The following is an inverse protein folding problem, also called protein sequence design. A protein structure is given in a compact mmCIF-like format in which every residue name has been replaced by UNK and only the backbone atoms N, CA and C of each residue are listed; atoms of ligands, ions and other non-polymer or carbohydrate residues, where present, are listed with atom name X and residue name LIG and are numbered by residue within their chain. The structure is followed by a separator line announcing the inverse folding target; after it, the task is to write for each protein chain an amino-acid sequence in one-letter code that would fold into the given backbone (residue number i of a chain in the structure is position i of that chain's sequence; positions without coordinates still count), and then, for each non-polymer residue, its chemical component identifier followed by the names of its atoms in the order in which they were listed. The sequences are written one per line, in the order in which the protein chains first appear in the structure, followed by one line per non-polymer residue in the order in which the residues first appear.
data_IF_495595263269
#
_entry.id   IF_495595263269
#
_cell.length_a   1.000
_cell.length_b   1.000
_cell.length_c   1.000
_cell.angle_alpha   90.00
_cell.angle_beta   90.00
_cell.angle_gamma   90.00
#
_symmetry.space_group_name_H-M   'P 1'
#
loop_
_entity.id
_entity.type
_entity.pdbx_description
1 polymer ?
#
# COMPACT_ATOMS: atom_id res chain seq x y z
N UNK A 1 -10.42 8.52 21.03
CA UNK A 1 -10.02 7.40 19.90
C UNK A 1 -11.28 8.17 18.82
N UNK A 2 -10.76 8.01 17.48
CA UNK A 2 -11.84 8.27 16.30
C UNK A 2 -13.16 7.60 16.78
N UNK A 3 -14.67 8.07 15.79
CA UNK A 3 -15.28 7.44 15.75
C UNK A 3 -15.14 6.56 14.94
N UNK A 4 -15.42 5.28 15.37
CA UNK A 4 -15.44 3.80 14.53
C UNK A 4 -16.27 3.74 13.11
N UNK A 5 -15.74 3.52 11.70
CA UNK A 5 -15.88 3.67 10.83
C UNK A 5 -15.71 2.76 9.99
N UNK A 6 -16.50 1.52 9.33
CA UNK A 6 -16.20 0.71 8.99
C UNK A 6 -15.02 0.97 7.60
N UNK A 7 -14.45 0.13 6.76
CA UNK A 7 -13.74 -0.13 5.89
C UNK A 7 -14.66 -0.98 4.57
N UNK A 8 -15.33 -1.90 4.86
CA UNK A 8 -16.11 -2.97 4.09
C UNK A 8 -16.80 -2.27 3.35
N UNK A 9 -17.29 -2.42 2.42
CA UNK A 9 -18.31 -2.21 0.91
C UNK A 9 -19.17 -3.24 1.27
N UNK A 10 -20.21 -3.48 1.87
CA UNK A 10 -21.69 -4.30 1.73
C UNK A 10 -22.25 -4.27 0.45
N UNK A 11 -22.38 -5.45 -0.15
CA UNK A 11 -23.14 -5.84 -1.67
C UNK A 11 -23.96 -7.29 -1.07
N UNK A 12 -23.34 -8.27 -0.32
CA UNK A 12 -24.39 -9.60 -0.03
C UNK A 12 -24.15 -9.89 1.42
N UNK A 13 -24.99 -10.19 2.23
CA UNK A 13 -25.25 -10.98 3.25
C UNK A 13 -24.01 -11.76 3.35
N UNK A 14 -23.39 -12.32 2.74
CA UNK A 14 -22.63 -13.25 3.15
C UNK A 14 -20.77 -12.70 3.57
N UNK A 15 -21.40 -11.34 3.42
CA UNK A 15 -19.93 -10.74 3.94
C UNK A 15 -20.26 -10.57 5.48
N UNK A 16 -18.73 -10.28 6.59
CA UNK A 16 -18.81 -10.58 7.59
C UNK A 16 -20.23 -9.25 8.61
N UNK A 17 -20.93 -9.63 9.15
CA UNK A 17 -21.77 -8.61 9.77
C UNK A 17 -21.02 -7.55 10.39
N UNK A 18 -22.03 -6.57 10.63
CA UNK A 18 -21.01 -5.20 11.41
C UNK A 18 -21.25 -5.58 13.22
N UNK A 19 -20.23 -5.40 13.75
CA UNK A 19 -19.98 -5.74 15.08
C UNK A 19 -21.44 -4.78 15.64
N UNK A 20 -21.63 -5.62 17.16
CA UNK A 20 -22.67 -4.97 17.58
C UNK A 20 -21.63 -3.63 18.33
N UNK A 21 -22.93 -2.49 18.62
CA UNK A 21 -22.34 -1.20 19.04
C UNK A 21 -21.76 -1.11 20.01
N UNK A 22 -21.79 -1.84 20.83
CA UNK A 22 -21.25 -2.38 22.74
C UNK A 22 -20.29 -3.09 22.55
N UNK A 23 -19.64 -4.09 21.31
CA UNK A 23 -18.61 -4.61 21.39
C UNK A 23 -17.55 -3.53 20.54
N UNK A 24 -17.73 -2.09 19.86
CA UNK A 24 -16.70 -1.50 19.39
C UNK A 24 -15.60 -1.52 20.18
N UNK A 25 -15.79 -0.93 21.35
CA UNK A 25 -14.48 -0.27 22.11
C UNK A 25 -14.11 -1.43 22.70
N UNK A 26 -14.18 -2.73 23.28
CA UNK A 26 -13.97 -4.25 23.22
C UNK A 26 -12.74 -4.49 22.10
N UNK A 27 -13.55 -4.71 21.21
CA UNK A 27 -12.72 -4.97 19.67
C UNK A 27 -11.78 -4.03 19.27
N UNK A 28 -11.60 -2.68 19.57
CA UNK A 28 -10.35 -2.07 19.46
C UNK A 28 -9.43 -1.38 20.70
N UNK A 29 -9.86 -2.32 22.03
CA UNK A 29 -9.18 -2.84 22.93
C UNK A 29 -7.80 -3.83 22.68
N UNK A 30 -8.45 -4.96 22.14
CA UNK A 30 -8.59 -5.89 22.08
C UNK A 30 -7.45 -5.93 20.70
N UNK A 31 -7.47 -5.08 19.49
CA UNK A 31 -6.16 -5.22 18.48
C UNK A 31 -5.36 -4.09 19.19
N UNK A 32 -5.32 -3.39 20.02
CA UNK A 32 -4.16 -2.83 20.80
C UNK A 32 -3.22 -3.37 21.84
N UNK A 33 -4.20 -4.38 22.28
CA UNK A 33 -3.36 -6.03 23.52
C UNK A 33 -2.61 -6.44 22.32
N UNK A 34 -3.39 -6.90 21.35
CA UNK A 34 -2.22 -8.25 20.47
C UNK A 34 -1.75 -7.39 19.39
N UNK A 35 -1.51 -5.76 19.25
CA UNK A 35 -0.54 -5.07 19.13
C UNK A 35 0.35 -4.86 19.63
N UNK A 36 0.56 -4.79 21.09
CA UNK A 36 1.42 -5.04 22.15
C UNK A 36 2.58 -6.66 22.52
N UNK A 37 1.38 -7.10 22.29
CA UNK A 37 1.81 -8.91 22.20
C UNK A 37 2.39 -9.10 21.12
N UNK A 38 2.07 -8.63 19.82
CA UNK A 38 3.69 -8.74 18.51
C UNK A 38 4.75 -8.03 19.12
N UNK A 39 4.81 -7.19 19.04
CA UNK A 39 5.91 -6.31 19.73
C UNK A 39 7.21 -6.94 20.49
N UNK A 40 6.14 -7.98 21.60
CA UNK A 40 7.02 -8.97 21.98
C UNK A 40 7.03 -9.68 21.81
N UNK A 41 6.44 -10.45 20.70
CA UNK A 41 6.49 -12.40 19.92
C UNK A 41 6.10 -11.88 18.61
N UNK A 42 7.12 -11.12 17.46
CA UNK A 42 6.55 -10.75 16.52
C UNK A 42 6.41 -12.08 15.10
N UNK A 43 6.70 -12.96 15.19
CA UNK A 43 7.01 -14.17 14.50
C UNK A 43 5.57 -15.11 14.64
N UNK A 44 5.01 -15.13 15.67
CA UNK A 44 4.04 -16.33 16.44
C UNK A 44 2.67 -15.69 15.40
N UNK A 45 2.53 -16.71 14.28
CA UNK A 45 1.20 -16.71 13.68
C UNK A 45 -0.20 -16.77 14.09
N UNK A 46 -0.03 -17.29 15.87
CA UNK A 46 -1.67 -16.67 16.20
C UNK A 46 -1.48 -15.55 16.28
N UNK A 47 -0.87 -15.18 17.15
CA UNK A 47 -0.77 -13.24 17.51
C UNK A 47 -1.33 -12.62 16.39
N UNK A 48 -1.09 -12.99 14.78
CA UNK A 48 -1.11 -12.22 13.97
C UNK A 48 -2.49 -12.56 13.25
N UNK A 49 -2.86 -13.64 13.44
CA UNK A 49 -3.98 -14.29 13.29
C UNK A 49 -5.10 -13.94 14.00
N UNK A 50 -5.09 -14.01 15.42
CA UNK A 50 -5.90 -13.09 16.17
C UNK A 50 -6.94 -11.61 16.04
N UNK A 51 -5.23 -10.88 15.90
CA UNK A 51 -5.15 -9.51 15.16
C UNK A 51 -6.27 -9.48 14.26
N UNK A 52 -5.79 -10.27 13.04
CA UNK A 52 -6.18 -10.26 11.89
C UNK A 52 -8.04 -10.56 11.94
N UNK A 53 -8.47 -11.12 12.91
CA UNK A 53 -10.05 -11.92 13.54
C UNK A 53 -10.70 -10.21 14.22
N UNK A 54 -9.76 -10.11 15.13
CA UNK A 54 -10.47 -8.38 15.77
C UNK A 54 -10.89 -7.32 14.43
N UNK A 55 -9.37 -7.90 13.42
CA UNK A 55 -10.14 -6.49 12.26
C UNK A 55 -11.02 -6.42 11.42
N UNK A 56 -11.54 -8.31 11.34
CA UNK A 56 -12.34 -8.46 10.37
C UNK A 56 -13.60 -8.46 11.62
N UNK A 57 -13.55 -8.55 12.27
CA UNK A 57 -15.06 -8.21 13.42
C UNK A 57 -15.26 -6.65 13.35
N UNK A 58 -14.23 -5.73 13.45
CA UNK A 58 -14.16 -4.35 13.44
C UNK A 58 -14.91 -3.92 12.04
N UNK A 59 -14.94 -5.21 10.93
CA UNK A 59 -15.00 -4.85 9.50
C UNK A 59 -13.84 -3.42 8.86
N UNK A 60 -12.74 -3.81 8.68
CA UNK A 60 -11.58 -3.38 8.22
C UNK A 60 -10.88 -4.66 7.93
N UNK A 61 -11.47 -5.62 7.00
CA UNK A 61 -11.10 -6.89 5.91
C UNK A 61 -9.64 -6.67 5.04
N UNK A 62 -9.16 -5.07 4.97
CA UNK A 62 -8.12 -5.18 4.20
C UNK A 62 -7.39 -5.23 5.14
N UNK A 63 -6.94 -5.00 6.32
CA UNK A 63 -6.11 -4.85 7.71
C UNK A 63 -5.97 -6.40 8.25
N UNK A 64 -6.88 -7.38 8.03
CA UNK A 64 -7.24 -8.63 8.13
C UNK A 64 -6.48 -9.25 7.23
N UNK A 65 -6.77 -8.94 5.72
CA UNK A 65 -5.99 -9.37 4.68
C UNK A 65 -4.78 -9.60 5.04
N UNK A 66 -3.74 -8.47 5.53
CA UNK A 66 -2.35 -7.95 5.84
C UNK A 66 -2.14 -8.95 6.91
N UNK A 67 -2.60 -9.32 8.26
CA UNK A 67 -2.54 -10.17 9.24
C UNK A 67 -2.42 -11.43 8.45
N UNK A 68 -3.75 -11.84 8.34
CA UNK A 68 -3.60 -13.29 8.02
C UNK A 68 -2.52 -14.13 7.16
N UNK A 69 -2.22 -12.61 5.95
CA UNK A 69 -0.79 -12.88 5.54
C UNK A 69 0.10 -13.09 5.63
N UNK A 70 0.41 -12.20 6.52
CA UNK A 70 1.67 -12.44 7.38
C UNK A 70 1.28 -13.93 8.48
N UNK A 71 0.19 -14.19 8.75
CA UNK A 71 0.52 -15.80 9.54
C UNK A 71 0.69 -16.91 8.32
N UNK A 72 0.28 -16.87 7.20
CA UNK A 72 0.38 -17.45 5.93
C UNK A 72 2.47 -17.98 5.75
N UNK A 73 2.23 -16.66 5.65
CA UNK A 73 4.69 -16.21 5.65
C UNK A 73 5.04 -16.95 6.21
N UNK A 74 4.47 -17.06 7.72
CA UNK A 74 5.39 -17.23 9.05
C UNK A 74 4.94 -19.55 8.93
N UNK A 75 4.03 -19.88 8.50
CA UNK A 75 3.32 -21.22 8.46
C UNK A 75 4.18 -21.65 7.14
N UNK A 76 4.22 -20.87 5.73
CA UNK A 76 5.29 -21.76 4.49
C UNK A 76 6.14 -21.38 4.92
N UNK A 77 7.50 -20.29 5.68
CA UNK A 77 8.26 -20.57 6.50
C UNK A 77 8.79 -21.67 7.24
N UNK A 78 8.02 -22.08 8.11
CA UNK A 78 7.89 -23.48 9.21
C UNK A 78 7.67 -24.91 8.19
N UNK A 79 7.13 -24.71 7.15
CA UNK A 79 6.70 -25.59 6.24
C UNK A 79 8.47 -26.37 5.48
N UNK A 80 8.75 -24.99 4.72
CA UNK A 80 10.37 -24.79 4.14
C UNK A 80 10.95 -25.20 5.01
N UNK A 81 11.23 -24.91 6.44
CA UNK A 81 12.46 -25.19 7.53
C UNK A 81 12.35 -26.64 7.98
N UNK A 82 10.87 -27.49 7.78
CA UNK A 82 10.87 -28.70 8.20
C UNK A 82 11.38 -29.45 6.96
N UNK A 83 11.34 -29.24 5.94
CA UNK A 83 11.74 -29.98 4.48
C UNK A 83 13.20 -30.04 4.44
N UNK A 84 13.70 -28.98 4.84
CA UNK A 84 15.31 -28.76 4.59
C UNK A 84 15.58 -29.69 6.10
N UNK A 85 15.38 -29.74 6.95
CA UNK A 85 15.70 -30.64 8.04
C UNK A 85 15.76 -31.92 7.91
N UNK A 86 14.81 -32.46 6.87
CA UNK A 86 14.82 -33.64 6.77
C UNK A 86 15.42 -34.32 5.96
N UNK A 87 16.31 -33.17 5.24
CA UNK A 87 17.45 -33.41 4.36
C UNK A 87 19.05 -33.63 5.12
N UNK A 88 19.14 -32.80 6.33
CA UNK A 88 20.37 -32.13 6.93
C UNK A 88 20.77 -33.26 8.82
N UNK A 89 20.08 -34.05 8.83
CA UNK A 89 20.17 -34.46 10.33
C UNK A 89 21.49 -34.31 11.02
N UNK A 90 21.67 -33.60 11.83
CA UNK A 90 21.99 -33.71 13.55
C UNK A 90 21.84 -32.14 14.26
N UNK A 91 21.59 -31.99 14.88
CA UNK A 91 21.07 -31.24 15.63
C UNK A 91 20.11 -30.78 15.95
N UNK A 92 19.02 -30.14 16.61
CA UNK A 92 17.62 -29.55 16.46
C UNK A 92 17.31 -28.67 17.84
N UNK A 93 17.20 -27.04 17.68
CA UNK A 93 16.16 -26.94 18.22
C UNK A 93 14.50 -26.72 17.80
N UNK A 94 14.07 -27.60 18.03
CA UNK A 94 12.57 -27.80 17.71
C UNK A 94 11.91 -26.30 17.40
N UNK A 95 11.56 -26.33 15.88
CA UNK A 95 10.72 -25.53 15.42
C UNK A 95 9.48 -25.99 15.54
N UNK A 96 8.52 -25.21 16.52
CA UNK A 96 7.03 -25.66 16.70
C UNK A 96 6.29 -25.26 15.27
N UNK A 97 5.97 -26.02 14.44
CA UNK A 97 4.91 -26.57 12.94
C UNK A 97 3.45 -26.44 13.87
N UNK A 98 3.20 -25.33 13.59
CA UNK A 98 1.77 -25.01 13.50
C UNK A 98 0.86 -25.68 12.79
N UNK A 99 0.02 -26.52 14.00
CA UNK A 99 -0.96 -27.12 13.87
C UNK A 99 -1.86 -26.94 12.77
N UNK A 100 -2.37 -28.18 12.00
CA UNK A 100 -3.80 -28.02 10.73
C UNK A 100 -4.58 -27.38 11.49
N UNK A 101 -4.94 -27.41 12.78
CA UNK A 101 -6.49 -26.21 13.06
C UNK A 101 -5.96 -24.95 13.17
N UNK A 102 -4.75 -24.76 13.73
CA UNK A 102 -4.40 -22.84 13.64
C UNK A 102 -4.54 -22.60 12.51
N UNK A 103 -3.95 -23.50 10.97
CA UNK A 103 -3.72 -22.88 9.85
C UNK A 103 -5.17 -23.11 9.41
N UNK A 104 -5.81 -24.22 9.52
CA UNK A 104 -7.27 -23.45 9.06
C UNK A 104 -8.36 -22.31 9.61
N UNK A 105 -8.10 -21.96 10.93
CA UNK A 105 -8.37 -20.73 11.47
C UNK A 105 -7.91 -19.54 11.00
N UNK A 106 -6.61 -19.41 10.35
CA UNK A 106 -5.99 -18.44 9.86
C UNK A 106 -6.46 -18.28 8.40
N UNK A 107 -6.71 -19.15 7.87
CA UNK A 107 -7.21 -19.44 6.05
C UNK A 107 -8.51 -19.31 5.98
N UNK A 108 -9.12 -19.16 7.04
CA UNK A 108 -10.37 -19.20 6.94
C UNK A 108 -10.46 -17.20 6.75
N UNK A 109 -9.64 -16.70 7.77
CA UNK A 109 -10.16 -15.47 8.26
C UNK A 109 -9.15 -14.46 6.89
N UNK A 110 -8.36 -15.44 6.20
CA UNK A 110 -7.80 -14.70 5.09
C UNK A 110 -8.30 -14.80 3.80
N UNK A 111 -9.32 -15.98 3.88
CA UNK A 111 -10.18 -16.27 2.76
C UNK A 111 -11.97 -15.12 2.87
N UNK A 112 -12.16 -15.20 3.67
CA UNK A 112 -13.35 -14.32 4.70
C UNK A 112 -12.94 -12.64 4.35
N UNK A 113 -11.43 -12.42 4.32
CA UNK A 113 -11.16 -11.35 4.57
C UNK A 113 -11.26 -10.69 3.10
N UNK A 114 -10.66 -11.42 2.37
CA UNK A 114 -10.52 -11.42 0.47
C UNK A 114 -11.87 -11.48 0.05
N UNK A 115 -13.14 -12.13 0.79
CA UNK A 115 -14.29 -12.33 0.05
C UNK A 115 -14.83 -10.59 0.64
N UNK A 116 -14.75 -10.01 1.71
CA UNK A 116 -15.13 -9.10 2.30
C UNK A 116 -14.68 -7.71 1.43
N UNK A 117 -13.10 -7.89 1.47
CA UNK A 117 -12.52 -6.75 -0.11
C UNK A 117 -13.31 -7.11 -1.36
N UNK A 118 -13.74 -7.86 -1.64
CA UNK A 118 -14.48 -8.41 -2.94
C UNK A 118 -13.45 -8.79 -4.23
N UNK A 119 -12.10 -9.45 -3.35
CA UNK A 119 -11.07 -9.88 -4.01
C UNK A 119 -11.66 -11.17 -4.66
N UNK A 120 -12.59 -11.14 -5.25
CA UNK A 120 -13.22 -12.87 -5.39
C UNK A 120 -12.29 -13.76 -5.67
N UNK A 121 -11.49 -13.32 -6.91
CA UNK A 121 -11.02 -13.64 -8.10
C UNK A 121 -9.69 -14.43 -7.32
N UNK A 122 -8.75 -13.67 -6.31
CA UNK A 122 -7.89 -13.69 -5.64
C UNK A 122 -8.20 -14.66 -4.28
N UNK A 123 -9.18 -14.86 -3.91
CA UNK A 123 -10.14 -15.41 -3.02
C UNK A 123 -10.25 -16.98 -3.85
N UNK A 124 -10.78 -17.30 -4.59
CA UNK A 124 -10.36 -18.05 -6.06
C UNK A 124 -9.03 -19.02 -5.80
N UNK A 125 -8.34 -18.08 -6.30
CA UNK A 125 -7.14 -18.80 -6.52
C UNK A 125 -6.33 -19.51 -5.48
N UNK A 126 -6.17 -19.00 -3.88
CA UNK A 126 -6.05 -18.79 -2.93
C UNK A 126 -6.63 -20.52 -2.53
N UNK A 127 -7.68 -20.48 -2.53
CA UNK A 127 -8.21 -21.61 -1.89
C UNK A 127 -8.21 -22.75 -2.94
N UNK A 128 -7.99 -22.86 -4.12
CA UNK A 128 -7.79 -23.43 -5.11
C UNK A 128 -6.19 -24.00 -4.78
N UNK A 129 -5.37 -23.13 -4.41
CA UNK A 129 -4.31 -23.70 -4.45
C UNK A 129 -4.00 -24.95 -2.88
N UNK A 130 -4.55 -24.10 -1.91
CA UNK A 130 -4.37 -25.22 -0.89
C UNK A 130 -5.29 -26.22 -1.25
N UNK A 131 -6.35 -26.94 -2.46
CA UNK A 131 -6.64 -28.24 -2.45
C UNK A 131 -5.36 -29.09 -2.55
N UNK A 132 -4.66 -28.58 -2.67
CA UNK A 132 -3.24 -29.56 -3.42
C UNK A 132 -2.72 -29.42 -1.97
N UNK A 133 -2.98 -29.28 -0.60
CA UNK A 133 -2.15 -29.21 0.55
C UNK A 133 -2.01 -30.81 1.23
N UNK A 134 -1.75 -31.52 0.38
CA UNK A 134 -1.36 -33.45 0.95
C UNK A 134 -1.53 -33.53 2.41
N UNK A 135 -0.60 -32.36 3.07
CA UNK A 135 -0.09 -32.57 4.30
C UNK A 135 -0.99 -32.00 5.17
N UNK A 136 -2.15 -31.63 4.56
CA UNK A 136 -3.04 -30.94 5.42
C UNK A 136 -4.78 -31.33 4.95
N UNK A 137 -5.31 -32.58 5.08
CA UNK A 137 -5.90 -33.15 4.80
C UNK A 137 -7.61 -32.63 4.68
N UNK A 138 -7.41 -31.76 6.37
CA UNK A 138 -8.70 -31.08 6.88
C UNK A 138 -9.13 -29.79 5.74
N UNK A 139 -7.77 -29.46 5.52
CA UNK A 139 -7.47 -28.16 5.12
C UNK A 139 -8.18 -28.06 3.58
N UNK A 140 -7.43 -29.16 2.72
CA UNK A 140 -7.70 -29.42 1.57
C UNK A 140 -9.20 -29.52 1.13
N UNK A 141 -9.99 -30.14 1.83
CA UNK A 141 -11.44 -30.64 1.84
C UNK A 141 -12.20 -29.20 1.82
N UNK A 142 -11.84 -27.97 3.21
CA UNK A 142 -12.59 -27.11 3.32
C UNK A 142 -12.12 -26.46 1.83
N UNK A 143 -11.07 -26.04 1.75
CA UNK A 143 -10.55 -25.43 0.45
C UNK A 143 -11.19 -25.44 -1.20
N UNK A 144 -11.19 -27.00 -1.14
CA UNK A 144 -12.50 -27.50 -2.31
C UNK A 144 -13.35 -27.14 -2.09
N UNK A 145 -14.58 -27.19 -0.76
CA UNK A 145 -15.41 -26.52 -0.65
C UNK A 145 -15.78 -24.54 -1.02
N UNK A 146 -14.49 -24.16 -0.44
CA UNK A 146 -14.38 -22.59 -0.92
C UNK A 146 -14.63 -22.39 -1.82
N UNK A 147 -13.48 -23.07 -3.03
CA UNK A 147 -13.15 -22.84 -4.28
C UNK A 147 -14.62 -23.31 -4.89
N UNK A 148 -15.20 -24.25 -4.85
CA UNK A 148 -16.16 -24.43 -5.89
C UNK A 148 -17.02 -23.45 -5.79
N UNK A 149 -17.80 -22.84 -4.52
CA UNK A 149 -18.70 -21.59 -4.05
C UNK A 149 -18.15 -20.23 -4.76
N UNK A 150 -16.66 -20.41 -5.24
CA UNK A 150 -16.07 -18.81 -5.56
C UNK A 150 -16.36 -19.04 -7.15
N UNK A 151 -15.96 -20.24 -7.84
CA UNK A 151 -16.26 -20.56 -8.93
C UNK A 151 -16.88 -20.34 -9.64
N UNK A 152 -18.45 -20.52 -9.06
CA UNK A 152 -20.41 -20.06 -9.45
C UNK A 152 -20.33 -18.91 -9.45
N UNK A 153 -19.55 -17.97 -8.46
CA UNK A 153 -19.67 -16.75 -8.07
C UNK A 153 -19.20 -15.60 -9.36
N UNK A 154 -17.81 -16.18 -9.50
CA UNK A 154 -16.96 -15.84 -10.50
C UNK A 154 -17.40 -15.75 -12.36
N UNK A 155 -18.14 -16.88 -12.14
CA UNK A 155 -18.79 -17.31 -13.18
C UNK A 155 -20.24 -16.66 -13.58
N UNK A 156 -20.86 -16.21 -12.62
CA UNK A 156 -22.18 -15.53 -12.21
C UNK A 156 -21.58 -13.97 -12.70
N UNK A 157 -20.59 -13.52 -11.63
CA UNK A 157 -19.72 -12.35 -12.25
C UNK A 157 -19.53 -11.81 -13.26
N UNK A 158 -18.68 -12.82 -14.19
CA UNK A 158 -18.15 -12.80 -15.88
C UNK A 158 -19.57 -12.86 -16.63
N UNK A 159 -20.79 -13.57 -16.79
CA UNK A 159 -21.67 -13.36 -17.28
C UNK A 159 -22.96 -11.89 -16.75
N UNK A 160 -22.79 -11.54 -15.85
CA UNK A 160 -23.27 -10.00 -15.32
C UNK A 160 -22.00 -8.98 -15.90
N UNK A 161 -21.11 -9.16 -16.18
CA UNK A 161 -19.86 -8.03 -16.64
C UNK A 161 -20.14 -8.26 -18.09
N UNK A 162 -20.03 -9.11 -18.83
CA UNK A 162 -20.45 -9.15 -20.46
C UNK A 162 -21.11 -8.36 -21.38
N UNK A 163 -22.31 -8.20 -20.56
CA UNK A 163 -22.79 -6.97 -21.59
C UNK A 163 -21.92 -5.25 -21.65
N UNK A 164 -20.91 -5.12 -20.87
CA UNK A 164 -20.30 -3.48 -20.21
C UNK A 164 -19.50 -3.86 -21.23
N UNK A 165 -18.81 -2.81 -22.58
CA UNK A 165 -17.80 -2.73 -23.17
C UNK A 165 -16.58 -2.06 -22.35
N UNK A 166 -15.61 -2.25 -22.89
CA UNK A 166 -14.18 -1.64 -22.58
C UNK A 166 -13.05 -2.30 -23.36
N UNK A 167 -11.92 -2.19 -22.70
CA UNK A 167 -10.68 -2.68 -23.54
C UNK A 167 -10.57 -3.93 -22.96
N UNK A 168 -10.03 -4.75 -23.26
CA UNK A 168 -9.41 -6.40 -22.74
C UNK A 168 -8.94 -6.46 -21.07
N UNK A 169 -7.94 -4.58 -21.07
CA UNK A 169 -7.64 -4.85 -19.22
C UNK A 169 -8.68 -4.04 -18.74
N UNK A 170 -9.96 -3.34 -18.89
CA UNK A 170 -10.80 -2.84 -18.26
C UNK A 170 -11.93 -3.94 -17.80
N UNK A 171 -12.14 -4.69 -18.63
CA UNK A 171 -12.46 -6.50 -18.72
C UNK A 171 -12.50 -7.24 -17.69
N UNK A 172 -10.68 -7.64 -17.45
CA UNK A 172 -10.62 -8.35 -16.37
C UNK A 172 -10.38 -7.41 -14.94
N UNK A 173 -9.92 -6.15 -14.94
CA UNK A 173 -10.06 -5.47 -13.91
C UNK A 173 -11.42 -5.02 -13.20
N UNK A 174 -12.44 -5.53 -14.08
CA UNK A 174 -13.51 -5.31 -13.66
C UNK A 174 -13.81 -6.87 -12.34
N UNK A 175 -13.25 -7.91 -13.53
CA UNK A 175 -13.73 -9.37 -12.73
C UNK A 175 -12.60 -9.58 -11.49
N UNK A 176 -11.81 -8.83 -11.71
CA UNK A 176 -10.14 -8.95 -10.83
C UNK A 176 -10.24 -8.03 -9.50
N UNK A 177 -10.34 -6.94 -9.39
CA UNK A 177 -10.52 -6.17 -8.29
C UNK A 177 -11.24 -6.13 -7.37
N UNK A 178 -10.67 -6.38 -6.30
CA UNK A 178 -11.32 -6.31 -5.08
C UNK A 178 -11.87 -4.41 -5.00
N UNK A 179 -12.23 -3.99 -3.89
CA UNK A 179 -12.51 -2.61 -3.11
C UNK A 179 -12.59 -2.85 -1.65
N UNK A 180 -11.97 -1.49 -1.25
CA UNK A 180 -12.57 -0.98 0.60
C UNK A 180 -12.68 0.32 0.10
N UNK A 181 -13.51 0.73 1.52
CA UNK A 181 -13.70 2.42 1.55
C UNK A 181 -12.64 2.35 2.39
N UNK A 182 -11.85 4.03 1.79
CA UNK A 182 -10.69 4.84 2.92
C UNK A 182 -11.54 5.27 4.19
N UNK A 183 -10.64 4.59 5.32
CA UNK A 183 -11.09 5.48 6.60
C UNK A 183 -10.18 5.51 7.25
N UNK A 184 -9.82 6.28 8.47
CA UNK A 184 -9.38 6.31 9.45
C UNK A 184 -9.34 5.22 10.25
N UNK A 185 -8.36 4.97 10.50
CA UNK A 185 -8.64 3.61 11.94
C UNK A 185 -8.60 4.14 13.11
N UNK A 186 -9.53 3.96 14.44
CA UNK A 186 -9.39 4.05 15.99
C UNK A 186 -7.94 4.69 16.46
N UNK A 187 -7.48 3.65 16.41
CA UNK A 187 -5.54 3.85 16.96
C UNK A 187 -4.91 4.66 16.12
N UNK A 188 -5.16 5.43 14.68
CA UNK A 188 -4.32 6.21 14.34
C UNK A 188 -3.80 7.62 15.05
N UNK A 189 -3.05 7.70 15.02
CA UNK A 189 -2.44 9.09 15.77
C UNK A 189 -3.20 10.28 15.01
N UNK A 190 -3.43 11.43 15.72
CA UNK A 190 -4.05 12.87 14.94
C UNK A 190 -3.40 13.21 14.29
N UNK A 191 -2.11 12.87 14.75
CA UNK A 191 -0.76 13.94 13.33
C UNK A 191 -1.27 12.91 11.99
N UNK A 192 -1.70 11.73 12.07
CA UNK A 192 -1.66 11.07 10.67
C UNK A 192 -2.48 11.28 9.85
N UNK A 193 -3.74 11.93 10.50
CA UNK A 193 -5.31 11.43 9.89
C UNK A 193 -5.59 13.34 8.90
N UNK A 194 -4.84 14.68 9.06
CA UNK A 194 -4.76 15.58 8.37
C UNK A 194 -3.08 15.84 7.90
N UNK A 195 -3.05 17.03 7.37
CA UNK A 195 -2.11 17.54 7.38
C UNK A 195 -2.23 18.74 8.31
N UNK A 196 -1.18 18.88 9.06
CA UNK A 196 -0.71 19.60 10.10
C UNK A 196 -0.41 20.76 9.73
N UNK A 197 -1.29 22.24 10.81
CA UNK A 197 -0.11 23.41 10.37
C UNK A 197 1.36 23.96 10.32
N UNK A 198 2.49 22.53 10.95
CA UNK A 198 3.42 23.16 10.98
C UNK A 198 3.99 22.46 9.68
N UNK A 199 3.58 21.17 8.83
CA UNK A 199 3.35 20.47 7.55
C UNK A 199 3.46 21.93 6.57
N UNK A 200 2.34 22.64 6.90
CA UNK A 200 1.99 23.59 5.87
C UNK A 200 3.15 24.90 5.94
N UNK A 201 3.37 24.98 6.88
CA UNK A 201 4.69 26.21 7.07
C UNK A 201 5.61 25.80 6.96
N UNK A 202 6.16 24.38 6.63
CA UNK A 202 7.39 23.51 6.37
C UNK A 202 7.20 23.72 4.55
N UNK A 203 6.21 23.71 4.10
CA UNK A 203 6.24 23.60 2.37
C UNK A 203 6.47 25.41 2.13
N UNK A 204 5.45 26.10 2.55
CA UNK A 204 5.63 27.27 2.90
C UNK A 204 7.14 28.01 2.53
N UNK A 205 7.75 27.68 3.82
CA UNK A 205 9.33 27.98 3.91
C UNK A 205 9.89 27.38 2.95
N UNK A 206 10.00 25.98 2.08
CA UNK A 206 10.28 25.56 1.02
C UNK A 206 9.97 26.43 -0.43
N UNK A 207 8.88 27.10 -0.53
CA UNK A 207 8.26 27.67 -1.27
C UNK A 207 9.02 29.36 -1.49
N UNK A 208 9.40 29.60 -0.22
CA UNK A 208 10.40 30.75 -0.27
C UNK A 208 11.33 30.96 -0.35
N UNK A 209 12.16 29.86 -0.79
CA UNK A 209 13.64 29.82 -1.84
C UNK A 209 13.25 29.13 -2.70
N UNK A 210 12.30 28.88 -3.70
CA UNK A 210 11.95 28.02 -5.17
C UNK A 210 12.83 29.22 -6.18
N UNK A 211 12.22 30.25 -6.19
CA UNK A 211 11.73 31.12 -6.89
C UNK A 211 12.26 32.56 -6.31
N UNK A 212 12.91 33.73 -7.25
CA UNK A 212 13.06 34.83 -6.79
C UNK A 212 12.98 35.75 -7.58
N UNK A 213 12.20 36.91 -7.42
CA UNK A 213 10.95 36.74 -5.81
C UNK A 213 10.14 35.69 -5.21
N UNK A 214 9.61 35.08 -4.41
CA UNK A 214 8.61 34.56 -3.50
C UNK A 214 7.79 35.15 -4.56
N UNK A 215 6.69 33.96 -5.03
CA UNK A 215 5.54 34.05 -5.63
C UNK A 215 4.27 33.67 -5.43
N UNK A 216 4.48 32.67 -4.42
CA UNK A 216 4.09 31.34 -4.06
C UNK A 216 3.80 31.60 -2.74
N UNK A 217 2.28 31.01 -2.35
CA UNK A 217 2.04 30.35 -0.94
C UNK A 217 1.16 29.53 -0.98
N UNK A 218 1.02 28.47 0.17
CA UNK A 218 -0.16 27.44 0.35
C UNK A 218 -0.97 28.27 1.76
N UNK A 219 -2.21 27.85 1.56
CA UNK A 219 -2.88 28.35 2.33
C UNK A 219 -4.31 27.40 1.91
N UNK A 220 -5.30 27.27 3.21
CA UNK A 220 -6.44 26.81 2.76
C UNK A 220 -7.51 27.68 1.52
N UNK A 221 -8.10 26.41 1.18
CA UNK A 221 -8.92 26.38 -0.39
C UNK A 221 -10.01 27.72 0.04
N UNK A 222 -9.67 28.70 -1.07
CA UNK A 222 -11.47 29.42 -0.69
C UNK A 222 -12.28 29.30 -1.79
N UNK A 223 -12.03 27.61 -2.28
CA UNK A 223 -13.11 27.03 -3.42
C UNK A 223 -13.71 26.04 -3.13
N UNK A 224 -13.44 25.74 -1.61
CA UNK A 224 -14.28 24.79 -0.77
C UNK A 224 -15.24 25.48 0.59
N UNK A 225 -16.56 25.00 0.51
CA UNK A 225 -17.73 25.47 1.15
C UNK A 225 -17.64 24.54 2.34
N UNK A 226 -16.56 23.48 2.89
CA UNK A 226 -16.70 22.90 3.85
C UNK A 226 -15.07 23.37 4.52
N UNK A 227 -15.04 23.28 5.59
CA UNK A 227 -13.62 23.10 6.48
C UNK A 227 -12.80 21.80 6.25
N UNK A 228 -12.73 22.01 5.38
CA UNK A 228 -11.63 20.67 4.80
C UNK A 228 -10.35 20.69 4.80
N UNK A 229 -9.53 19.23 4.85
CA UNK A 229 -8.26 19.66 5.01
C UNK A 229 -8.07 19.84 3.33
N UNK A 230 -8.50 20.87 2.37
CA UNK A 230 -8.22 21.49 1.37
C UNK A 230 -7.32 22.46 0.98
N UNK A 231 -5.62 22.35 0.13
CA UNK A 231 -5.18 23.79 0.03
C UNK A 231 -5.17 24.18 -1.23
N UNK A 232 -4.63 25.17 -1.29
CA UNK A 232 -4.89 26.05 -2.53
C UNK A 232 -3.60 27.00 -2.42
N UNK A 233 -3.15 27.11 -3.43
CA UNK A 233 -1.79 27.81 -3.71
C UNK A 233 -2.11 29.55 -4.39
N UNK A 234 -1.42 30.34 -3.63
CA UNK A 234 -1.99 32.01 -3.68
C UNK A 234 -0.81 32.06 -4.11
N UNK A 235 -0.92 33.39 -4.65
CA UNK A 235 0.16 34.52 -5.34
C UNK A 235 -0.05 35.59 -4.27
N UNK A 236 1.74 35.54 -3.83
CA UNK A 236 2.09 36.70 -2.79
C UNK A 236 2.70 38.29 -3.58
N UNK A 237 2.49 38.21 -4.57
CA UNK A 237 2.70 39.39 -5.70
C UNK A 237 2.06 39.32 -6.64
N UNK A 238 2.13 39.99 -7.86
CA UNK A 238 1.86 40.49 -9.06
C UNK A 238 2.59 39.35 -9.97
N UNK A 239 2.29 38.68 -11.12
CA UNK A 239 2.36 37.42 -11.85
C UNK A 239 2.63 38.22 -13.19
N UNK A 240 4.39 38.23 -13.79
CA UNK A 240 3.95 38.70 -15.35
C UNK A 240 3.79 37.86 -16.05
N UNK A 241 3.53 37.94 -16.99
CA UNK A 241 3.09 36.13 -17.96
C UNK A 241 4.41 35.95 -18.95
N UNK A 242 4.36 35.06 -18.21
CA UNK A 242 5.51 33.69 -19.03
C UNK A 242 6.80 34.14 -17.55
N UNK A 243 6.46 34.69 -16.37
CA UNK A 243 7.18 34.53 -15.69
C UNK A 243 7.39 32.73 -14.68
N UNK A 244 8.77 32.66 -14.61
CA UNK A 244 8.29 31.65 -13.78
C UNK A 244 8.55 31.27 -12.33
N UNK A 245 7.34 30.89 -11.31
CA UNK A 245 6.67 30.98 -10.27
C UNK A 245 7.08 29.56 -9.15
N UNK A 246 7.29 28.89 -9.91
CA UNK A 246 7.97 27.66 -9.06
C UNK A 246 8.58 26.60 -10.37
N UNK A 247 9.49 25.72 -9.67
CA UNK A 247 10.28 25.09 -9.87
C UNK A 247 10.37 23.83 -9.36
N UNK A 248 9.17 22.64 -9.56
CA UNK A 248 9.14 21.63 -8.23
C UNK A 248 10.33 20.63 -9.13
N UNK A 249 10.89 20.43 -8.21
CA UNK A 249 11.93 19.13 -8.04
C UNK A 249 11.90 18.35 -7.39
N UNK A 250 11.45 16.68 -8.15
CA UNK A 250 10.99 15.48 -7.60
C UNK A 250 11.51 14.63 -7.61
N UNK A 251 11.82 13.82 -6.04
CA UNK A 251 12.31 12.36 -5.42
C UNK A 251 11.21 11.32 -5.84
N UNK A 252 9.83 11.69 -6.34
CA UNK A 252 8.84 10.99 -6.17
C UNK A 252 8.31 10.32 -7.29
N UNK A 253 8.98 10.59 -8.37
CA UNK A 253 8.90 10.20 -9.64
C UNK A 253 9.35 8.55 -9.77
N UNK A 254 8.43 8.30 -10.76
CA UNK A 254 8.07 6.67 -10.76
C UNK A 254 7.87 6.13 -12.63
N UNK A 255 8.74 5.51 -13.20
CA UNK A 255 8.00 5.28 -14.56
C UNK A 255 7.63 3.52 -15.02
N UNK A 256 6.61 3.45 -15.74
CA UNK A 256 5.96 2.01 -16.29
C UNK A 256 7.22 1.55 -17.06
N UNK A 257 8.17 2.39 -17.84
CA UNK A 257 8.58 2.12 -18.74
C UNK A 257 10.46 2.92 -18.66
N UNK A 258 11.17 2.51 -18.27
CA UNK A 258 12.38 3.13 -17.69
C UNK A 258 13.20 3.74 -19.78
N UNK A 259 13.19 4.89 -19.75
CA UNK A 259 14.26 4.42 -21.11
C UNK A 259 15.49 3.32 -21.32
N UNK A 260 15.51 3.26 -22.68
CA UNK A 260 16.10 2.17 -23.27
C UNK A 260 17.84 3.16 -23.63
N UNK A 261 17.95 4.65 -23.81
CA UNK A 261 18.69 4.75 -24.03
C UNK A 261 19.20 5.25 -22.25
N UNK A 262 20.63 6.18 -22.30
CA UNK A 262 21.17 6.43 -21.09
C UNK A 262 20.00 7.77 -20.55
N UNK A 263 19.85 7.56 -19.46
CA UNK A 263 18.84 8.09 -18.51
C UNK A 263 18.90 8.99 -17.36
N UNK A 264 18.83 9.86 -17.08
CA UNK A 264 18.48 10.51 -15.44
C UNK A 264 17.94 9.53 -14.71
N UNK A 265 18.32 8.77 -13.58
CA UNK A 265 17.67 8.22 -12.47
C UNK A 265 16.57 8.92 -11.85
N UNK A 266 16.82 9.98 -11.81
CA UNK A 266 15.97 11.29 -10.86
C UNK A 266 14.76 11.78 -11.50
N UNK A 267 14.78 12.20 -12.99
CA UNK A 267 13.63 13.06 -13.74
C UNK A 267 13.35 12.50 -15.25
N UNK A 268 14.36 10.84 -15.33
CA UNK A 268 14.04 10.50 -16.27
C UNK A 268 14.31 11.08 -17.74
N UNK A 269 14.77 12.49 -17.96
CA UNK A 269 15.48 13.02 -18.61
C UNK A 269 16.61 11.97 -19.55
N UNK A 270 16.54 11.78 -20.79
CA UNK A 270 16.98 11.14 -22.00
C UNK A 270 16.88 11.71 -23.26
N UNK A 271 18.07 11.16 -24.32
CA UNK A 271 19.40 10.89 -23.87
C UNK A 271 20.34 11.66 -23.39
N UNK A 272 20.86 11.19 -21.87
CA UNK A 272 22.04 12.09 -21.53
C UNK A 272 23.15 11.97 -22.24
N UNK A 273 23.43 13.49 -22.58
CA UNK A 273 25.51 13.87 -23.36
C UNK A 273 26.19 13.80 -22.61
N UNK A 274 26.16 14.27 -21.25
CA UNK A 274 27.41 14.56 -20.20
C UNK A 274 26.53 13.57 -19.06
N UNK A 275 26.59 12.45 -18.98
CA UNK A 275 25.96 12.30 -17.43
C UNK A 275 27.07 11.89 -16.04
N UNK A 276 26.04 12.28 -15.50
CA UNK A 276 27.33 12.37 -13.88
C UNK A 276 26.90 10.84 -13.17
N UNK A 277 27.91 10.21 -12.88
CA UNK A 277 27.83 9.18 -12.01
C UNK A 277 27.38 8.93 -10.55
N UNK A 278 26.37 8.31 -10.34
CA UNK A 278 26.58 8.20 -8.88
C UNK A 278 28.23 7.54 -8.27
N UNK A 279 28.66 8.16 -6.79
CA UNK A 279 29.64 7.98 -6.35
C UNK A 279 29.74 6.04 -5.90
N UNK A 280 28.62 5.58 -6.34
CA UNK A 280 28.67 4.43 -5.28
C UNK A 280 27.99 3.27 -6.41
N UNK A 281 27.71 3.57 -7.79
CA UNK A 281 26.83 2.50 -8.86
C UNK A 281 26.94 2.89 -10.24
N UNK A 282 26.84 2.40 -11.04
CA UNK A 282 26.35 2.69 -12.30
C UNK A 282 25.29 4.06 -12.53
N UNK A 283 24.50 3.92 -11.79
CA UNK A 283 23.54 5.05 -11.72
C UNK A 283 23.77 6.48 -12.71
N UNK A 284 23.31 7.08 -13.43
CA UNK A 284 23.28 8.34 -14.43
C UNK A 284 22.47 9.35 -14.16
N UNK A 285 22.48 10.58 -13.81
CA UNK A 285 22.17 11.48 -13.61
C UNK A 285 22.39 13.23 -14.83
N UNK A 286 21.49 13.54 -14.65
CA UNK A 286 21.63 14.99 -15.74
C UNK A 286 22.48 15.90 -15.28
N UNK A 287 22.30 16.04 -13.97
CA UNK A 287 23.03 17.43 -12.90
C UNK A 287 23.04 16.73 -11.63
N UNK A 288 24.58 17.55 -11.32
CA UNK A 288 24.61 17.32 -10.09
C UNK A 288 23.09 17.60 -9.02
N UNK A 289 22.44 18.12 -8.93
CA UNK A 289 21.19 18.47 -8.59
C UNK A 289 20.18 17.05 -8.51
N UNK A 290 20.14 16.65 -9.65
CA UNK A 290 19.42 15.42 -9.54
C UNK A 290 19.95 14.33 -8.86
N UNK A 291 21.46 13.98 -9.08
CA UNK A 291 22.33 13.27 -8.48
C UNK A 291 22.11 13.46 -6.77
N UNK A 292 22.25 14.48 -6.33
CA UNK A 292 22.36 15.00 -4.86
C UNK A 292 20.73 14.75 -4.76
N UNK A 293 19.44 15.00 -4.75
CA UNK A 293 18.92 14.56 -4.54
C UNK A 293 18.20 13.25 -4.18
N UNK A 294 18.84 12.20 -5.44
CA UNK A 294 18.46 11.12 -5.21
C UNK A 294 18.92 10.71 -4.15
N UNK A 295 20.58 10.71 -3.75
CA UNK A 295 21.69 10.47 -2.73
C UNK A 295 20.95 10.66 -1.62
N UNK A 296 20.56 11.81 -1.15
CA UNK A 296 20.02 12.39 -0.04
C UNK A 296 18.50 11.52 0.21
N UNK A 297 17.60 11.27 -0.70
CA UNK A 297 16.32 10.70 -0.64
C UNK A 297 16.19 9.31 -0.58
N UNK A 298 16.09 8.70 -1.77
CA UNK A 298 16.20 7.41 -2.14
C UNK A 298 17.55 6.66 -2.19
N UNK A 299 18.09 7.06 -3.04
CA UNK A 299 18.89 6.09 -3.54
C UNK A 299 19.69 4.97 -2.81
N UNK A 300 19.98 5.52 -1.60
CA UNK A 300 20.88 4.96 -0.49
C UNK A 300 19.92 3.53 -0.06
N UNK A 301 18.66 3.72 -0.15
CA UNK A 301 17.74 2.15 -0.41
C UNK A 301 17.49 1.33 -1.75
N UNK A 302 17.86 1.70 -2.43
CA UNK A 302 17.32 1.36 -3.98
C UNK A 302 18.75 0.98 -4.09
N UNK A 303 20.10 1.38 -4.01
CA UNK A 303 21.38 1.04 -4.44
C UNK A 303 21.87 -0.39 -4.43
N UNK A 304 22.26 -0.99 -5.19
CA UNK A 304 22.48 -2.38 -5.13
C UNK A 304 21.18 -3.48 -5.41
N UNK A 305 19.88 -3.02 -5.56
CA UNK A 305 18.96 -3.80 -5.52
C UNK A 305 18.05 -3.58 -6.55
N UNK A 306 17.97 -5.24 -7.14
CA UNK A 306 16.93 -5.42 -8.56
C UNK A 306 15.54 -5.29 -8.22
N UNK A 307 14.80 -4.46 -8.57
CA UNK A 307 13.32 -4.45 -8.89
C UNK A 307 12.62 -4.53 -10.36
N UNK A 308 13.21 -4.89 -11.15
CA UNK A 308 12.88 -5.33 -12.47
C UNK A 308 11.68 -5.99 -12.72
N UNK A 309 11.22 -7.05 -11.78
CA UNK A 309 9.86 -8.19 -11.46
C UNK A 309 8.91 -6.41 -11.20
N UNK A 310 8.94 -5.57 -10.88
CA UNK A 310 8.15 -4.74 -10.99
C UNK A 310 7.37 -4.04 -12.18
N UNK A 311 8.39 -3.75 -13.00
CA UNK A 311 8.51 -2.87 -14.10
C UNK A 311 7.79 -4.15 -15.63
N UNK A 312 8.69 -5.89 -15.05
CA UNK A 312 7.35 -6.30 -16.03
C UNK A 312 5.84 -5.90 -16.35
N UNK A 313 5.32 -5.99 -15.29
CA UNK A 313 3.94 -6.06 -15.60
C UNK A 313 3.49 -4.85 -15.49
N UNK A 314 4.45 -3.84 -15.46
CA UNK A 314 3.77 -2.33 -16.14
C UNK A 314 4.35 -2.04 -17.22
N UNK A 315 4.67 -2.76 -17.73
CA UNK A 315 5.73 -2.37 -19.39
C UNK A 315 4.07 -2.61 -19.99
N UNK A 316 3.57 -3.47 -20.66
CA UNK A 316 2.51 -3.20 -21.39
C UNK A 316 1.11 -2.69 -21.46
N UNK A 317 1.27 -1.59 -19.99
CA UNK A 317 0.03 -1.02 -20.46
C UNK A 317 0.18 0.34 -20.42
N UNK A 318 -0.91 0.83 -21.35
CA UNK A 318 -1.01 2.53 -21.88
C UNK A 318 -1.35 3.26 -21.37
N UNK A 319 -2.97 2.98 -20.85
CA UNK A 319 -3.86 3.75 -20.60
C UNK A 319 -4.41 4.21 -18.86
N UNK A 320 -3.75 3.01 -18.12
CA UNK A 320 -4.25 3.13 -16.71
C UNK A 320 -3.24 3.42 -15.64
N UNK A 321 -3.29 4.13 -14.79
CA UNK A 321 -2.35 4.57 -13.44
C UNK A 321 -2.51 3.21 -12.80
N UNK A 322 -3.32 2.43 -12.71
CA UNK A 322 -3.13 1.04 -11.63
C UNK A 322 -1.91 1.00 -11.43
N UNK A 323 -1.08 0.16 -12.52
CA UNK A 323 -0.18 -0.35 -12.76
C UNK A 323 1.29 0.82 -12.07
N UNK A 324 1.23 2.01 -11.84
CA UNK A 324 1.63 2.57 -11.23
C UNK A 324 1.49 2.54 -9.68
N UNK A 325 0.81 1.24 -9.12
CA UNK A 325 0.39 1.46 -7.90
C UNK A 325 1.86 0.74 -7.02
N UNK A 326 2.42 -0.43 -7.23
CA UNK A 326 3.44 -0.48 -7.01
C UNK A 326 4.61 -0.08 -7.11
N UNK A 327 5.30 0.63 -8.45
CA UNK A 327 6.49 1.47 -8.76
C UNK A 327 6.37 2.92 -7.71
N UNK A 328 5.15 3.01 -7.58
CA UNK A 328 4.77 4.64 -6.60
C UNK A 328 5.06 4.32 -5.30
N UNK A 329 4.95 2.98 -4.93
CA UNK A 329 4.65 2.53 -3.53
C UNK A 329 6.40 2.71 -3.49
N UNK A 330 7.11 1.67 -4.05
CA UNK A 330 8.74 1.46 -3.83
C UNK A 330 9.13 2.66 -3.83
N UNK A 331 9.19 3.80 -4.36
CA UNK A 331 9.78 4.87 -4.55
C UNK A 331 9.18 5.73 -3.16
N UNK A 332 8.26 5.50 -2.70
CA UNK A 332 7.73 6.19 -1.32
C UNK A 332 8.52 5.27 -0.21
N UNK A 333 8.06 3.93 -0.24
CA UNK A 333 8.82 3.25 0.79
C UNK A 333 10.32 3.42 1.09
N UNK A 334 11.13 3.34 -0.36
CA UNK A 334 12.54 3.88 -0.13
C UNK A 334 13.41 5.15 0.02
N UNK A 335 12.07 5.51 0.14
CA UNK A 335 12.30 7.14 0.83
C UNK A 335 12.32 7.09 2.84
N UNK A 336 11.43 6.60 2.58
CA UNK A 336 10.74 6.11 4.33
C UNK A 336 11.69 5.10 4.89
N UNK A 337 12.69 4.19 4.13
CA UNK A 337 13.43 3.48 4.18
C UNK A 337 15.37 4.32 4.58
N UNK A 338 15.13 4.94 3.72
CA UNK A 338 16.23 5.97 3.31
C UNK A 338 16.22 7.17 4.30
N UNK A 339 15.46 7.14 5.21
CA UNK A 339 15.61 8.35 6.27
C UNK A 339 15.27 7.96 7.37
N UNK A 340 15.75 6.29 7.48
CA UNK A 340 16.26 5.61 9.10
C UNK A 340 14.84 5.33 9.66
N UNK A 341 15.41 4.71 11.01
CA UNK A 341 14.44 3.99 11.55
C UNK A 341 13.42 4.64 12.64
N UNK A 342 13.81 5.82 12.78
CA UNK A 342 13.54 6.86 13.61
C UNK A 342 12.02 7.97 13.12
N UNK A 343 12.16 7.71 11.73
CA UNK A 343 11.12 8.97 11.55
C UNK A 343 9.86 7.49 10.85
N UNK A 344 8.54 7.90 11.10
CA UNK A 344 7.10 7.13 10.82
C UNK A 344 6.82 7.51 9.53
N UNK A 345 6.53 6.23 8.45
CA UNK A 345 6.25 7.00 7.12
C UNK A 345 5.21 7.68 7.15
N UNK A 346 4.12 8.03 7.70
CA UNK A 346 3.19 8.85 7.48
C UNK A 346 3.52 10.41 7.99
N UNK A 347 4.71 10.16 8.62
CA UNK A 347 5.33 11.49 9.07
C UNK A 347 6.78 12.06 7.81
N UNK A 348 6.88 11.42 7.27
CA UNK A 348 7.62 11.95 6.46
C UNK A 348 7.62 13.24 5.40
N UNK A 349 8.11 14.11 5.53
CA UNK A 349 7.46 15.49 4.41
C UNK A 349 6.73 15.66 3.54
N UNK A 350 7.20 14.62 2.70
CA UNK A 350 6.87 14.35 1.14
C UNK A 350 5.57 13.53 0.92
N UNK A 351 5.21 12.48 2.84
CA UNK A 351 3.76 11.85 2.37
C UNK A 351 2.85 12.46 3.53
N UNK A 352 3.62 13.28 4.66
CA UNK A 352 2.88 14.26 5.52
C UNK A 352 1.97 15.24 4.33
N UNK A 353 2.59 15.88 3.80
CA UNK A 353 2.30 17.07 2.85
C UNK A 353 1.00 16.69 1.72
N UNK A 354 0.82 15.69 1.48
CA UNK A 354 -0.58 15.41 0.78
C UNK A 354 -1.72 14.81 1.73
N UNK A 355 -2.67 15.15 0.56
CA UNK A 355 -4.24 15.58 0.65
C UNK A 355 -4.22 13.51 1.06
N UNK A 356 -4.95 13.35 2.71
CA UNK A 356 -5.44 12.47 3.22
C UNK A 356 -7.09 11.92 2.03
N UNK A 357 -7.12 10.29 1.70
CA UNK A 357 -8.11 10.17 0.78
C UNK A 357 -8.86 9.26 1.99
N UNK A 358 -9.65 9.82 3.26
CA UNK A 358 -10.15 8.84 4.21
C UNK A 358 -11.76 9.45 4.69
N UNK A 359 -12.57 8.65 4.87
CA UNK A 359 -14.02 9.25 5.39
C UNK A 359 -14.57 9.98 5.35
N UNK A 360 -14.12 10.03 3.55
CA UNK A 360 -15.15 10.76 2.67
C UNK A 360 -16.38 9.87 1.55
N UNK A 361 -16.14 8.58 1.98
CA UNK A 361 -16.64 7.69 1.14
C UNK A 361 -16.24 7.12 0.04
N UNK A 362 -14.58 7.51 -0.13
CA UNK A 362 -13.85 6.77 -1.09
C UNK A 362 -13.90 5.37 -1.23
N UNK A 363 -14.55 5.09 -2.48
CA UNK A 363 -13.90 3.61 -2.83
C UNK A 363 -12.69 3.32 -3.19
N UNK A 364 -11.28 2.69 -2.89
CA UNK A 364 -10.23 2.11 -3.83
C UNK A 364 -10.31 1.18 -3.85
N UNK A 365 -9.66 0.66 -4.80
CA UNK A 365 -9.20 -0.63 -5.49
C UNK A 365 -8.06 -1.41 -4.83
N UNK A 366 -8.73 -2.41 -4.21
CA UNK A 366 -7.85 -3.31 -3.39
C UNK A 366 -7.75 -4.42 -3.89
N UNK A 367 -6.50 -5.62 -4.15
CA UNK A 367 -6.26 -6.77 -4.15
C UNK A 367 -5.04 -7.36 -3.28
N UNK A 368 -5.11 -8.45 -3.26
CA UNK A 368 -3.76 -9.48 -2.13
C UNK A 368 -2.67 -8.97 -2.54
N UNK A 369 -2.64 -9.19 -4.23
CA UNK A 369 -1.12 -9.12 -4.51
C UNK A 369 -0.36 -7.68 -4.64
N UNK A 370 -1.37 -6.90 -4.99
CA UNK A 370 -1.14 -5.57 -4.78
C UNK A 370 -0.67 -4.51 -3.99
N UNK A 371 -1.67 -4.78 -2.60
CA UNK A 371 -2.29 -3.87 -1.68
C UNK A 371 -1.57 -4.55 -0.39
N UNK A 372 -1.16 -5.98 -0.29
CA UNK A 372 -0.48 -6.51 0.78
C UNK A 372 1.26 -6.97 0.02
N UNK A 373 0.86 -7.98 -0.68
CA UNK A 373 1.97 -9.02 -1.02
C UNK A 373 2.78 -8.24 -1.36
N UNK A 374 2.90 -7.37 -2.54
CA UNK A 374 4.00 -6.64 -3.17
C UNK A 374 5.07 -5.41 -2.35
N UNK A 375 3.72 -4.88 -1.37
CA UNK A 375 4.58 -4.03 -0.70
C UNK A 375 5.52 -4.70 0.42
N UNK A 376 4.92 -5.92 1.07
CA UNK A 376 5.54 -6.66 1.73
C UNK A 376 6.97 -7.32 1.31
N UNK A 377 6.85 -7.87 -0.42
CA UNK A 377 7.88 -7.92 -1.20
C UNK A 377 8.93 -6.75 -1.38
N UNK A 378 8.45 -5.69 -1.57
CA UNK A 378 9.47 -4.46 -1.21
C UNK A 378 10.05 -4.41 -0.40
N UNK A 379 9.37 -4.20 0.42
CA UNK A 379 9.77 -3.74 2.10
C UNK A 379 11.06 -5.11 2.10
N UNK A 380 11.05 -6.32 2.47
CA UNK A 380 11.26 -7.13 2.41
C UNK A 380 13.07 -7.09 1.51
N UNK A 381 13.00 -6.69 0.49
CA UNK A 381 13.79 -6.79 -0.53
C UNK A 381 14.90 -5.54 -0.04
N UNK A 382 14.26 -4.32 0.45
CA UNK A 382 14.70 -2.79 1.31
C UNK A 382 15.00 -3.20 2.51
N UNK A 383 15.55 -4.33 3.15
CA UNK A 383 16.09 -5.12 4.20
C UNK A 383 14.85 -4.47 5.52
N UNK A 384 13.82 -4.36 5.14
CA UNK A 384 12.80 -4.14 6.00
C UNK A 384 12.30 -5.52 6.77
N UNK A 385 12.48 -6.00 8.11
CA UNK A 385 11.59 -6.96 8.39
C UNK A 385 9.88 -6.73 8.59
N UNK A 386 9.21 -7.14 8.22
CA UNK A 386 8.28 -6.92 7.74
C UNK A 386 7.14 -7.30 9.38
N UNK A 387 7.41 -7.95 10.09
CA UNK A 387 7.37 -8.41 11.49
C UNK A 387 7.87 -7.88 12.47
N UNK A 388 9.14 -7.00 12.67
CA UNK A 388 9.60 -6.64 13.48
C UNK A 388 9.67 -4.82 13.69
N UNK A 389 9.27 -4.30 12.09
CA UNK A 389 9.30 -2.99 11.92
C UNK A 389 7.66 -2.67 11.78
N UNK A 390 6.86 -2.10 12.95
CA UNK A 390 5.68 -1.89 13.00
C UNK A 390 4.95 -0.62 11.96
N UNK A 391 6.59 0.41 11.99
CA UNK A 391 5.98 1.45 11.16
C UNK A 391 5.83 1.06 10.11
N UNK A 392 5.87 0.00 8.69
CA UNK A 392 5.36 -0.58 8.04
C UNK A 392 3.93 -1.38 7.88
N UNK A 393 3.47 -1.39 9.58
CA UNK A 393 2.14 -2.48 9.38
C UNK A 393 0.83 -2.06 8.58
N UNK A 394 0.39 -3.00 8.24
CA UNK A 394 -0.86 -2.79 7.35
C UNK A 394 -1.35 -1.36 7.39
N UNK A 395 -1.69 -1.23 8.53
CA UNK A 395 -2.87 0.24 8.22
C UNK A 395 -2.37 1.44 7.68
N UNK A 396 -0.76 1.18 8.16
CA UNK A 396 0.17 2.32 7.91
C UNK A 396 0.90 2.04 5.92
N UNK A 397 0.82 1.21 5.30
CA UNK A 397 0.73 1.12 4.36
C UNK A 397 -0.58 1.26 3.42
N UNK A 398 -1.33 0.51 3.99
CA UNK A 398 -2.39 1.21 3.41
C UNK A 398 -3.22 2.86 3.33
N UNK A 399 -2.75 3.89 4.30
CA UNK A 399 -2.93 4.98 5.04
C UNK A 399 -2.28 5.63 3.73
N UNK A 400 -0.62 5.22 3.50
CA UNK A 400 0.02 6.05 2.55
C UNK A 400 -0.25 5.82 1.14
N UNK A 401 -0.85 4.82 1.03
CA UNK A 401 -0.96 4.36 -1.04
C UNK A 401 -2.11 5.02 -0.81
N UNK A 402 -3.58 5.28 0.01
CA UNK A 402 -4.26 6.60 -0.33
C UNK A 402 -4.53 7.90 -0.27
N UNK A 403 -3.12 8.56 0.35
CA UNK A 403 -2.50 9.71 0.02
C UNK A 403 -1.96 9.75 -1.39
N UNK A 404 -1.45 8.94 -1.81
CA UNK A 404 -0.31 8.98 -2.90
C UNK A 404 -1.81 8.56 -4.19
N UNK A 405 -2.81 7.84 -3.62
CA UNK A 405 -3.70 7.66 -5.05
C UNK A 405 -4.65 8.82 -4.68
N UNK A 406 -4.66 9.36 -4.39
CA UNK A 406 -5.67 10.95 -3.92
C UNK A 406 -4.51 11.89 -4.73
N UNK A 407 -3.26 11.84 -4.84
CA UNK A 407 -2.54 12.95 -5.16
C UNK A 407 -1.61 13.01 -6.63
N UNK A 408 -1.71 11.26 -6.94
CA UNK A 408 -1.26 10.90 -8.06
C UNK A 408 -1.58 11.19 -9.65
N UNK A 409 -2.56 12.23 -9.64
CA UNK A 409 -3.05 12.68 -10.55
C UNK A 409 -4.04 14.07 -10.95
N UNK A 410 -3.73 14.84 -11.65
CA UNK A 410 -4.08 16.05 -11.80
C UNK A 410 -5.28 15.89 -12.65
N UNK A 411 -6.36 16.21 -11.90
CA UNK A 411 -7.63 16.36 -13.27
C UNK A 411 -7.59 18.06 -13.31
N UNK A 412 -7.82 18.74 -14.41
CA UNK A 412 -8.34 19.94 -15.09
C UNK A 412 -10.15 19.86 -14.19
N UNK A 413 -10.10 20.63 -13.86
CA UNK A 413 -11.35 20.75 -13.13
C UNK A 413 -12.28 21.35 -14.12
N UNK A 414 -13.48 21.09 -15.35
CA UNK A 414 -14.01 21.73 -16.42
C UNK A 414 -14.71 22.83 -15.74
N UNK A 415 -15.49 23.16 -14.74
CA UNK A 415 -16.27 23.77 -14.18
C UNK A 415 -15.18 25.47 -13.57
N UNK A 416 -14.25 25.16 -13.75
CA UNK A 416 -13.36 26.03 -13.37
C UNK A 416 -12.66 27.16 -14.45
N UNK A 417 -12.61 26.51 -15.59
CA UNK A 417 -12.11 27.41 -16.88
C UNK A 417 -10.47 26.90 -16.95
N UNK A 418 -9.78 26.94 -18.25
CA UNK A 418 -8.51 26.83 -18.42
C UNK A 418 -7.84 28.18 -18.15
#
# INVERSE_FOLDING_TARGET
MGPWRPSIYRTHDVQTPSPEPGAVISLVEAVSSCSTRLKADPYNARLWTERADHYLQLNYPELAVGDAYRAKLLFERADAATENHKETSKSSEEVAVPDEQTRIHAYTILGQALYDCHCHWECFEFWLELTQAKRYSQLSRLAFTKANALKQLLAQKKQAAAPYGGTAQQQRDRLRDGSVITVHYPWMAERHRSRSPEVVEGVNGELQHNVQPPALRLGNSTLSSIPTDMLGMFATRDIKKGECILIDRTATGAVSRPPTTPHCETCYDTPLTSPITAPCCAALFCTPVCRDLALDTYHRALCGQDFSWLLTPAAPLHENASPMRPLLLLRFLALCVACGPHTHPLSHPLIARLTPLANVGHLDVFTLRESVATPFQILTQLGIDIYLDHRFDTPVLHTLWTRLANNKAGSYDPALGV
#
